data_IF_406078182235
#
_entry.id   IF_406078182235
#
_cell.length_a   1.000
_cell.length_b   1.000
_cell.length_c   1.000
_cell.angle_alpha   90.00
_cell.angle_beta   90.00
_cell.angle_gamma   90.00
#
_symmetry.space_group_name_H-M   'P 1'
#
loop_
_entity.id
_entity.type
_entity.pdbx_description
1 polymer ?
#
# COMPACT_ATOMS: atom_id res chain seq x y z
N UNK A 1 25.75 -7.78 4.03
CA UNK A 1 25.99 -6.69 4.58
C UNK A 1 25.13 -6.47 5.68
N UNK A 2 25.39 -5.92 6.74
CA UNK A 2 25.06 -5.08 7.39
C UNK A 2 24.18 -3.80 7.31
N UNK A 3 23.20 -3.86 7.40
CA UNK A 3 22.61 -2.91 7.09
C UNK A 3 22.27 -2.14 8.13
N UNK A 4 22.93 -0.97 7.75
CA UNK A 4 22.80 0.33 9.43
C UNK A 4 21.50 0.51 9.31
N UNK A 5 20.90 0.48 11.08
CA UNK A 5 19.72 0.99 11.09
C UNK A 5 19.49 2.47 10.84
N UNK A 6 18.28 2.38 10.01
CA UNK A 6 17.49 4.00 9.41
C UNK A 6 17.63 5.05 10.70
N UNK A 7 18.12 5.99 11.05
CA UNK A 7 17.56 7.11 11.91
C UNK A 7 16.35 7.07 11.44
N UNK A 8 15.22 7.23 12.36
CA UNK A 8 14.05 7.55 12.45
C UNK A 8 13.57 8.94 13.51
N UNK A 9 14.46 9.52 14.08
CA UNK A 9 14.00 10.63 15.41
C UNK A 9 15.04 11.18 15.37
N UNK A 10 14.72 12.87 15.53
CA UNK A 10 15.72 14.13 14.78
C UNK A 10 15.04 14.87 15.82
N UNK A 11 15.99 15.88 16.62
CA UNK A 11 15.70 16.90 17.39
C UNK A 11 16.03 18.60 16.57
N UNK A 12 14.94 19.02 16.76
CA UNK A 12 15.04 20.71 16.58
C UNK A 12 14.53 21.21 17.44
N UNK A 13 15.71 22.36 18.50
CA UNK A 13 14.68 22.89 19.80
C UNK A 13 14.03 22.29 20.27
N UNK A 14 12.40 22.97 20.39
CA UNK A 14 11.82 22.26 21.29
C UNK A 14 10.78 21.10 20.59
N UNK A 15 11.41 20.95 19.09
CA UNK A 15 10.62 19.91 18.75
C UNK A 15 11.21 18.65 18.29
N UNK A 16 10.64 17.38 18.52
CA UNK A 16 11.35 16.22 17.95
C UNK A 16 10.18 15.53 16.87
N UNK A 17 10.83 15.20 15.58
CA UNK A 17 10.55 14.81 14.40
C UNK A 17 10.65 13.14 14.51
N UNK A 18 9.54 12.69 14.23
CA UNK A 18 9.70 10.75 13.60
C UNK A 18 9.02 10.48 12.48
N UNK A 19 10.21 9.85 11.55
CA UNK A 19 9.84 9.61 10.80
C UNK A 19 9.59 7.78 10.50
N UNK A 20 8.39 7.13 9.74
CA UNK A 20 8.33 5.68 10.12
C UNK A 20 7.76 5.13 8.93
N UNK A 21 8.11 4.19 8.66
CA UNK A 21 6.91 3.27 7.46
C UNK A 21 5.97 2.53 8.27
N UNK A 22 4.69 3.05 7.84
CA UNK A 22 3.76 2.72 7.96
C UNK A 22 2.81 1.76 6.77
N UNK A 23 2.36 0.83 7.59
CA UNK A 23 1.34 -0.24 6.94
C UNK A 23 0.08 -0.13 7.16
N UNK A 24 -0.96 0.69 6.51
CA UNK A 24 -2.30 0.95 7.24
C UNK A 24 -3.17 -0.14 6.52
N UNK A 25 -3.16 -1.56 7.47
CA UNK A 25 -4.20 -2.69 7.24
C UNK A 25 -5.35 -2.65 7.97
N UNK A 26 -5.31 -2.14 9.12
CA UNK A 26 -6.52 -1.96 10.04
C UNK A 26 -7.84 -2.15 9.81
N UNK A 27 -8.08 -1.12 8.26
CA UNK A 27 -9.22 -1.52 7.35
C UNK A 27 -9.35 -1.84 6.31
N UNK A 28 -8.74 -3.12 6.31
CA UNK A 28 -9.07 -4.17 4.88
C UNK A 28 -9.66 -3.42 4.12
N UNK A 29 -11.02 -3.51 4.06
CA UNK A 29 -12.00 -3.26 3.43
C UNK A 29 -12.09 -1.65 2.93
N UNK A 30 -11.69 -0.56 3.38
CA UNK A 30 -11.65 0.98 3.01
C UNK A 30 -10.57 1.22 2.53
N UNK A 31 -9.25 1.30 3.12
CA UNK A 31 -7.73 2.13 2.68
C UNK A 31 -6.69 0.65 3.20
N UNK A 32 -6.86 0.32 2.56
CA UNK A 32 -5.64 -0.40 2.36
C UNK A 32 -4.46 0.25 1.79
N UNK A 33 -3.71 0.77 2.53
CA UNK A 33 -2.29 1.68 2.03
C UNK A 33 -1.13 1.67 2.68
N UNK A 34 0.09 2.38 2.19
CA UNK A 34 1.46 2.44 2.93
C UNK A 34 2.10 3.44 2.88
N UNK A 35 2.97 3.78 3.27
CA UNK A 35 4.15 4.79 3.15
C UNK A 35 4.90 5.16 4.25
N UNK A 36 5.64 6.49 4.45
CA UNK A 36 6.17 7.12 5.50
C UNK A 36 5.12 8.31 6.38
N UNK A 37 5.24 7.78 7.45
CA UNK A 37 4.52 8.79 8.47
C UNK A 37 5.64 9.81 8.77
N UNK A 38 5.21 11.02 9.07
CA UNK A 38 6.13 12.37 10.37
C UNK A 38 5.59 12.44 10.78
N UNK A 39 5.58 12.54 12.27
CA UNK A 39 5.33 13.44 13.55
C UNK A 39 6.13 14.20 13.78
N UNK A 40 5.65 15.36 14.00
CA UNK A 40 6.09 16.56 14.80
C UNK A 40 5.64 16.31 16.38
N UNK A 41 6.57 16.01 17.49
CA UNK A 41 5.97 16.04 18.73
C UNK A 41 7.48 16.63 19.51
N UNK A 42 6.56 16.92 20.58
CA UNK A 42 7.18 18.34 22.02
C UNK A 42 6.41 17.67 23.19
N UNK A 43 7.43 17.48 23.93
CA UNK A 43 6.80 17.94 25.50
C UNK A 43 5.67 19.09 25.99
N UNK A 44 4.51 18.15 26.75
CA UNK A 44 3.17 19.00 26.82
C UNK A 44 2.90 18.40 28.01
N UNK A 45 2.41 19.57 28.71
CA UNK A 45 2.35 19.38 30.55
C UNK A 45 2.87 17.68 30.65
N UNK A 46 4.23 17.20 30.49
CA UNK A 46 4.86 16.45 30.94
C UNK A 46 4.62 14.65 30.03
N UNK A 47 3.89 14.99 29.07
CA UNK A 47 3.89 14.19 28.29
C UNK A 47 4.34 14.31 27.36
N UNK A 48 5.14 13.43 25.99
CA UNK A 48 5.24 13.52 24.79
C UNK A 48 3.93 13.69 24.11
N UNK A 49 3.51 14.44 23.29
CA UNK A 49 2.22 15.04 22.05
C UNK A 49 2.72 14.90 20.86
N UNK A 50 1.88 14.07 20.03
CA UNK A 50 2.43 14.88 18.63
C UNK A 50 1.28 15.99 18.14
N UNK A 51 2.21 17.54 17.64
CA UNK A 51 1.61 18.11 17.16
C UNK A 51 1.09 18.50 16.21
N UNK A 52 2.02 17.70 15.21
CA UNK A 52 1.56 17.55 13.87
C UNK A 52 1.57 16.08 13.10
N UNK A 53 1.06 15.96 12.08
CA UNK A 53 1.37 14.70 10.97
C UNK A 53 1.43 14.63 10.14
N UNK A 54 1.90 14.35 9.37
CA UNK A 54 2.30 13.96 7.62
C UNK A 54 2.12 12.63 7.17
N UNK A 55 1.27 12.03 6.74
CA UNK A 55 0.94 11.05 6.02
C UNK A 55 1.42 11.15 4.36
N UNK A 56 2.51 10.82 4.30
CA UNK A 56 3.38 10.36 3.03
C UNK A 56 3.02 9.33 2.41
N UNK A 57 2.14 9.01 2.35
CA UNK A 57 1.27 7.26 1.69
C UNK A 57 1.27 7.41 -0.05
N UNK A 58 0.80 6.04 -0.14
CA UNK A 58 0.81 5.63 -1.84
C UNK A 58 -0.75 6.40 -1.99
N UNK A 59 -1.60 6.42 -1.16
CA UNK A 59 -2.59 6.91 -1.45
C UNK A 59 -3.42 8.22 -0.41
N UNK A 60 -3.39 8.35 0.66
CA UNK A 60 -3.75 8.78 1.86
C UNK A 60 -2.08 9.81 1.88
N UNK A 61 -2.38 10.92 1.34
CA UNK A 61 -1.61 12.15 1.08
C UNK A 61 -2.35 12.97 1.94
N UNK A 62 -1.83 13.39 3.61
CA UNK A 62 -2.67 14.41 4.12
C UNK A 62 -1.44 14.58 5.51
N UNK A 63 -2.10 15.60 6.14
CA UNK A 63 -1.27 16.51 7.03
C UNK A 63 -2.44 16.46 7.77
N UNK A 64 -2.12 16.66 9.08
CA UNK A 64 -3.21 16.67 10.38
C UNK A 64 -2.42 17.60 11.44
N UNK A 65 -3.68 18.77 11.87
CA UNK A 65 -2.91 19.63 12.82
C UNK A 65 -3.67 19.79 14.09
N UNK A 66 -2.75 19.30 15.25
CA UNK A 66 -3.38 18.85 16.45
C UNK A 66 -3.99 17.62 16.74
N UNK A 67 -3.31 16.54 16.30
CA UNK A 67 -4.02 14.77 16.44
C UNK A 67 -4.22 14.75 17.77
N UNK A 68 -3.61 14.73 18.69
CA UNK A 68 -3.51 14.70 20.24
C UNK A 68 -3.75 16.20 20.90
N UNK A 69 -4.62 17.02 20.04
CA UNK A 69 -5.38 18.26 21.24
C UNK A 69 -6.42 18.69 21.35
N UNK A 70 -6.88 18.24 22.22
CA UNK A 70 -8.55 18.26 22.77
C UNK A 70 -9.06 19.65 22.44
N UNK A 71 -8.13 20.66 22.91
CA UNK A 71 -8.82 21.99 22.64
C UNK A 71 -8.42 22.92 21.29
N UNK A 72 -8.14 21.68 20.07
CA UNK A 72 -7.99 22.27 18.99
C UNK A 72 -9.07 23.09 18.47
N UNK A 73 -9.11 24.54 18.07
CA UNK A 73 -10.05 25.12 17.29
C UNK A 73 -10.06 24.98 16.01
N UNK A 74 -11.97 24.84 15.99
CA UNK A 74 -12.31 24.69 14.16
C UNK A 74 -12.41 25.90 13.67
N UNK A 75 -11.21 26.07 13.05
CA UNK A 75 -10.96 27.82 12.42
C UNK A 75 -10.74 26.62 10.74
N UNK A 76 -12.10 26.41 10.20
CA UNK A 76 -12.25 26.47 8.52
C UNK A 76 -13.09 26.83 7.81
N UNK A 77 -13.34 26.40 7.06
CA UNK A 77 -14.14 27.12 5.96
C UNK A 77 -15.75 26.28 7.02
N UNK A 78 -17.05 27.05 7.02
CA UNK A 78 -17.67 26.40 7.67
C UNK A 78 -18.62 25.73 7.01
N UNK A 79 -18.56 25.34 5.84
CA UNK A 79 -19.24 24.58 5.23
C UNK A 79 -18.45 22.65 5.42
N UNK A 80 -17.48 22.95 6.13
CA UNK A 80 -16.27 21.29 6.26
C UNK A 80 -15.89 21.36 7.66
N UNK A 81 -17.15 22.18 8.51
CA UNK A 81 -17.07 22.07 10.22
C UNK A 81 -17.32 20.56 10.51
N UNK A 82 -16.65 19.53 11.18
CA UNK A 82 -17.56 18.29 11.19
C UNK A 82 -16.80 17.32 9.89
N UNK A 83 -16.13 17.63 9.08
CA UNK A 83 -15.79 16.71 8.05
C UNK A 83 -14.20 16.65 7.44
N UNK A 84 -13.85 17.69 8.47
CA UNK A 84 -11.93 17.52 8.25
C UNK A 84 -11.15 16.76 9.55
N UNK A 85 -12.07 16.53 10.52
CA UNK A 85 -11.64 15.83 11.50
C UNK A 85 -11.28 14.51 11.01
N UNK A 86 -10.22 13.86 11.71
CA UNK A 86 -9.50 12.39 11.80
C UNK A 86 -10.52 11.41 11.84
N UNK A 87 -10.30 10.22 12.02
CA UNK A 87 -10.97 8.73 12.41
C UNK A 87 -11.43 8.87 13.96
N UNK A 88 -10.63 9.36 14.51
CA UNK A 88 -11.05 9.58 16.32
C UNK A 88 -11.40 10.97 16.45
N UNK A 89 -11.90 11.74 15.54
CA UNK A 89 -12.30 12.98 16.04
C UNK A 89 -11.64 14.23 16.70
N UNK A 90 -10.55 13.84 16.39
CA UNK A 90 -9.41 15.05 16.99
C UNK A 90 -8.62 14.95 16.12
N UNK A 91 -8.01 16.53 16.44
CA UNK A 91 -7.33 16.89 15.44
C UNK A 91 -8.07 17.21 14.06
N UNK A 92 -7.46 18.10 13.01
CA UNK A 92 -7.86 18.68 11.77
C UNK A 92 -7.06 18.28 10.42
N UNK A 93 -7.02 17.81 9.38
CA UNK A 93 -7.10 16.82 8.69
C UNK A 93 -7.30 17.56 6.80
N UNK A 94 -6.15 17.80 6.34
CA UNK A 94 -6.02 18.50 5.03
C UNK A 94 -5.43 17.50 3.70
N UNK A 95 -6.21 16.92 2.65
CA UNK A 95 -5.39 16.26 1.81
C UNK A 95 -4.49 17.11 0.91
N UNK A 96 -3.05 16.54 0.52
CA UNK A 96 -2.28 17.26 -0.33
C UNK A 96 -2.60 16.47 -1.67
N UNK A 97 -2.75 17.63 -2.73
CA UNK A 97 -3.14 17.41 -4.29
C UNK A 97 -1.78 16.65 -4.65
N UNK A 98 -1.78 15.70 -5.22
CA UNK A 98 -0.36 15.40 -5.45
C UNK A 98 -0.63 15.70 -7.28
N UNK A 99 -0.99 15.99 -7.44
CA UNK A 99 -1.02 16.85 -9.10
C UNK A 99 -0.08 18.16 -8.87
N UNK A 100 -0.41 19.03 -8.09
CA UNK A 100 -0.15 20.31 -7.53
C UNK A 100 0.76 20.38 -6.39
N UNK A 101 1.21 19.74 -5.99
CA UNK A 101 2.29 19.52 -4.63
C UNK A 101 3.01 19.02 -4.88
N UNK A 102 3.09 17.90 -5.97
CA UNK A 102 3.98 16.79 -6.23
C UNK A 102 4.30 15.68 -5.50
N UNK A 103 5.26 15.56 -4.82
CA UNK A 103 5.69 14.30 -4.15
C UNK A 103 5.29 14.51 -2.91
N UNK A 104 5.18 13.78 -2.03
CA UNK A 104 4.57 14.36 -0.34
C UNK A 104 5.53 14.52 0.77
N UNK A 105 6.61 13.57 0.30
CA UNK A 105 7.60 13.45 1.00
C UNK A 105 8.50 15.06 1.21
N UNK A 106 8.66 15.44 -0.23
CA UNK A 106 9.67 16.62 -1.14
C UNK A 106 8.73 18.06 -0.53
N UNK A 107 7.00 18.16 -0.83
CA UNK A 107 5.93 19.13 0.19
C UNK A 107 6.40 19.41 1.48
N UNK A 108 6.16 17.86 2.36
CA UNK A 108 6.48 18.07 3.71
C UNK A 108 7.48 18.76 4.27
N UNK A 109 8.69 18.42 3.26
CA UNK A 109 10.24 19.29 3.79
C UNK A 109 10.38 20.60 3.29
N UNK A 110 9.67 21.18 2.37
CA UNK A 110 9.49 22.21 1.98
C UNK A 110 8.70 23.54 2.79
N UNK A 111 7.23 22.49 3.42
CA UNK A 111 6.44 23.12 4.07
C UNK A 111 7.19 23.53 5.63
N UNK A 112 7.65 22.71 6.33
CA UNK A 112 8.41 22.24 7.91
C UNK A 112 9.37 23.41 7.86
N UNK A 113 10.14 23.73 6.65
CA UNK A 113 11.34 24.64 6.54
C UNK A 113 11.01 26.22 6.76
N UNK A 114 9.76 26.10 6.25
CA UNK A 114 8.74 27.77 5.90
C UNK A 114 7.75 27.93 6.60
N UNK A 115 7.33 26.80 7.05
CA UNK A 115 5.89 27.40 7.84
C UNK A 115 5.92 26.50 8.96
N UNK A 116 6.47 25.69 9.73
CA UNK A 116 6.18 24.90 11.09
C UNK A 116 5.91 25.78 11.92
N UNK A 117 6.50 27.06 12.29
CA UNK A 117 6.10 27.93 13.46
C UNK A 117 3.99 28.22 13.39
N UNK A 118 3.99 28.55 12.46
CA UNK A 118 2.71 28.74 11.93
C UNK A 118 1.58 27.92 12.20
N UNK A 119 2.16 26.39 11.65
CA UNK A 119 1.62 25.38 11.66
C UNK A 119 1.08 25.08 12.90
N UNK A 120 2.17 25.15 13.82
CA UNK A 120 2.08 24.61 15.57
C UNK A 120 1.53 26.05 16.22
N UNK A 121 1.60 27.12 15.73
CA UNK A 121 0.33 27.97 16.43
C UNK A 121 -0.92 27.75 15.92
N UNK A 122 -1.62 27.59 15.04
CA UNK A 122 -2.49 26.87 14.14
C UNK A 122 -3.12 25.40 14.86
N UNK A 123 -2.21 24.34 15.18
CA UNK A 123 -2.39 22.97 15.75
C UNK A 123 -2.90 23.73 17.57
N UNK A 124 -2.55 24.71 18.02
CA UNK A 124 -3.16 25.06 19.34
C UNK A 124 -2.01 25.25 20.07
N UNK A 125 -0.53 25.41 19.87
CA UNK A 125 0.92 25.10 20.16
C UNK A 125 1.66 26.45 20.07
N UNK A 126 1.16 27.54 20.25
CA UNK A 126 1.68 29.29 20.10
C UNK A 126 3.01 29.29 20.99
N UNK A 127 3.07 28.72 22.22
CA UNK A 127 4.48 28.95 22.66
C UNK A 127 5.90 28.40 22.61
N UNK A 128 5.51 26.56 21.97
CA UNK A 128 6.27 26.11 21.18
C UNK A 128 6.87 26.28 20.07
N UNK A 129 5.90 27.53 19.21
CA UNK A 129 5.90 28.24 17.64
C UNK A 129 7.23 29.11 18.00
N UNK A 130 6.76 29.44 19.09
CA UNK A 130 7.94 31.20 19.51
C UNK A 130 9.05 30.38 19.31
N UNK A 131 9.39 29.13 19.97
CA UNK A 131 10.86 28.75 20.28
C UNK A 131 11.59 28.24 19.19
N UNK A 132 10.78 27.75 17.85
CA UNK A 132 11.45 27.16 16.86
C UNK A 132 12.37 28.30 15.90
N UNK A 133 13.82 27.69 15.82
CA UNK A 133 14.98 28.17 15.32
C UNK A 133 14.63 27.37 13.61
N UNK A 134 14.47 28.62 12.60
CA UNK A 134 14.12 27.69 11.63
C UNK A 134 15.45 27.39 10.93
N UNK A 135 16.79 28.41 11.06
CA UNK A 135 18.19 27.69 10.82
C UNK A 135 18.40 26.22 11.05
N UNK A 136 18.45 25.93 12.81
CA UNK A 136 18.65 24.44 12.91
C UNK A 136 17.46 24.04 12.51
N UNK A 137 16.19 23.90 12.34
CA UNK A 137 15.33 23.40 11.14
C UNK A 137 16.19 22.83 10.28
N UNK A 138 16.44 23.75 9.34
CA UNK A 138 16.87 23.93 7.90
C UNK A 138 18.18 22.57 8.28
N UNK A 139 18.64 22.39 8.98
CA UNK A 139 19.70 21.87 8.97
C UNK A 139 19.32 19.84 9.15
N UNK A 140 18.41 19.59 10.19
CA UNK A 140 17.67 18.53 10.46
C UNK A 140 16.65 18.44 9.68
N UNK A 141 15.87 19.17 8.50
CA UNK A 141 15.54 18.66 7.93
C UNK A 141 15.74 17.41 6.58
N UNK A 142 17.08 18.34 6.53
CA UNK A 142 18.06 17.34 5.66
C UNK A 142 18.03 16.33 5.60
N UNK A 143 18.46 16.04 6.59
CA UNK A 143 18.61 14.43 7.47
C UNK A 143 17.49 13.55 7.41
N UNK A 144 16.50 14.23 8.00
CA UNK A 144 14.97 13.78 8.05
C UNK A 144 14.35 13.18 6.74
N UNK A 145 14.77 14.51 5.55
CA UNK A 145 14.13 14.23 4.37
C UNK A 145 15.22 12.90 3.92
N UNK A 146 16.10 12.70 3.76
CA UNK A 146 16.82 11.52 3.14
C UNK A 146 16.80 10.19 4.46
N UNK A 147 15.81 10.35 5.29
CA UNK A 147 15.92 8.97 6.28
C UNK A 147 14.47 9.04 5.39
N UNK A 148 13.38 9.35 5.52
CA UNK A 148 12.05 9.69 4.66
C UNK A 148 11.99 8.85 3.48
N UNK A 149 12.95 9.40 2.62
CA UNK A 149 13.22 8.38 1.42
C UNK A 149 13.69 7.82 1.55
N UNK A 150 14.77 6.92 2.24
CA UNK A 150 15.11 5.76 2.48
C UNK A 150 14.06 4.88 3.02
N UNK A 151 13.46 5.17 4.06
CA UNK A 151 11.93 4.08 4.92
C UNK A 151 11.41 4.09 3.88
N UNK A 152 10.76 5.20 2.86
CA UNK A 152 9.65 4.82 2.12
C UNK A 152 10.09 3.38 0.58
N UNK A 153 11.00 3.71 0.23
CA UNK A 153 11.66 2.30 -0.51
C UNK A 153 12.52 1.25 0.71
N UNK A 154 13.12 1.61 1.24
CA UNK A 154 13.61 0.33 1.80
C UNK A 154 12.61 -0.53 2.93
N UNK A 155 11.81 -0.47 3.25
CA UNK A 155 10.82 -0.46 4.04
C UNK A 155 9.12 -1.06 3.69
N UNK A 156 9.11 -0.85 2.46
CA UNK A 156 8.02 -1.26 1.53
C UNK A 156 7.07 -2.45 1.57
N UNK A 157 6.32 -2.54 2.36
CA UNK A 157 5.66 -3.95 2.48
C UNK A 157 5.35 -4.26 0.46
N UNK A 158 5.94 -5.45 0.67
CA UNK A 158 5.71 -6.28 -0.64
C UNK A 158 6.06 -8.16 -0.17
N UNK A 159 5.33 -8.42 -1.12
CA UNK A 159 4.73 -9.95 -1.10
C UNK A 159 5.59 -11.03 -2.25
N UNK A 160 6.21 -12.26 -2.16
CA UNK A 160 6.29 -13.23 -3.45
C UNK A 160 5.93 -14.14 -3.03
N UNK A 161 4.70 -14.74 -3.66
CA UNK A 161 3.93 -15.72 -4.21
C UNK A 161 4.83 -16.79 -4.62
N UNK A 162 4.66 -18.17 -4.86
CA UNK A 162 4.58 -19.18 -6.20
C UNK A 162 4.21 -18.67 -7.45
N UNK A 163 4.66 -18.95 -8.67
CA UNK A 163 4.21 -18.67 -9.98
C UNK A 163 3.39 -19.26 -9.76
N UNK A 164 3.27 -20.63 -9.56
CA UNK A 164 1.93 -21.76 -9.83
C UNK A 164 2.80 -22.73 -9.94
N UNK A 165 1.60 -23.86 -10.24
CA UNK A 165 1.85 -25.30 -11.08
C UNK A 165 1.65 -25.33 -12.68
N UNK A 166 0.36 -24.70 -13.12
CA UNK A 166 0.30 -24.52 -14.36
C UNK A 166 0.18 -22.96 -15.04
N UNK A 167 0.96 -22.98 -16.18
CA UNK A 167 1.68 -21.58 -16.70
C UNK A 167 0.88 -21.16 -17.99
N UNK A 168 0.41 -20.09 -18.08
CA UNK A 168 -0.65 -20.26 -19.24
C UNK A 168 -0.16 -18.83 -20.35
N UNK A 169 1.09 -18.60 -21.27
CA UNK A 169 1.66 -17.33 -21.85
C UNK A 169 0.42 -16.49 -22.72
N UNK A 170 0.68 -15.77 -22.37
CA UNK A 170 -0.80 -14.55 -23.18
C UNK A 170 0.32 -13.23 -23.48
N UNK A 171 0.85 -13.31 -24.36
CA UNK A 171 1.39 -12.18 -24.65
C UNK A 171 2.97 -11.74 -23.81
N UNK A 172 2.62 -10.68 -23.19
CA UNK A 172 3.87 -9.85 -22.45
C UNK A 172 3.42 -10.03 -20.89
N UNK A 173 2.70 -11.24 -20.50
CA UNK A 173 2.18 -11.63 -19.31
C UNK A 173 1.43 -12.77 -19.36
N UNK A 174 1.82 -13.53 -18.04
CA UNK A 174 1.52 -15.17 -18.18
C UNK A 174 0.73 -15.17 -16.92
N UNK A 175 -0.38 -15.54 -16.96
CA UNK A 175 -1.15 -16.64 -16.04
C UNK A 175 -0.75 -17.81 -15.36
N UNK A 176 -0.27 -17.82 -13.76
CA UNK A 176 -0.09 -18.99 -12.93
C UNK A 176 -1.09 -19.32 -12.46
N UNK A 177 -1.37 -20.70 -12.36
CA UNK A 177 -2.29 -21.33 -11.11
C UNK A 177 -2.12 -21.81 -9.85
N UNK A 178 -2.11 -22.13 -8.81
CA UNK A 178 -1.56 -22.08 -7.50
C UNK A 178 -2.83 -22.58 -7.14
N UNK A 179 -2.86 -24.02 -5.98
CA UNK A 179 -3.83 -24.31 -5.51
C UNK A 179 -2.87 -23.79 -4.07
N UNK A 180 -3.51 -23.20 -2.84
CA UNK A 180 -2.63 -22.65 -1.48
C UNK A 180 -3.46 -22.69 -0.60
N UNK A 181 -3.06 -23.33 0.67
CA UNK A 181 -3.38 -23.24 2.01
C UNK A 181 -2.59 -22.43 2.78
N UNK A 182 -2.94 -21.52 3.71
CA UNK A 182 -2.14 -20.78 4.47
C UNK A 182 -1.98 -22.11 6.22
N UNK A 183 -0.98 -21.63 6.88
CA UNK A 183 -0.82 -22.00 8.12
C UNK A 183 -2.42 -21.91 9.25
N UNK A 184 -2.95 -20.70 8.73
CA UNK A 184 -4.35 -20.96 9.52
C UNK A 184 -5.70 -21.34 9.23
N UNK A 185 -5.17 -22.23 8.30
CA UNK A 185 -6.20 -23.08 7.50
C UNK A 185 -7.10 -22.23 6.16
N UNK A 186 -7.35 -21.59 6.21
CA UNK A 186 -7.36 -20.35 5.07
C UNK A 186 -6.70 -20.82 3.56
N UNK A 187 -7.79 -21.11 2.37
CA UNK A 187 -6.77 -20.87 1.06
C UNK A 187 -7.83 -21.51 -0.07
N UNK A 188 -7.10 -21.92 -1.07
CA UNK A 188 -8.20 -21.66 -2.07
C UNK A 188 -7.14 -21.76 -3.59
N UNK A 189 -7.85 -21.63 -4.73
CA UNK A 189 -7.46 -21.28 -5.88
C UNK A 189 -6.57 -19.98 -5.99
N UNK A 190 -5.49 -19.50 -6.46
CA UNK A 190 -4.82 -18.47 -6.85
C UNK A 190 -4.59 -18.56 -8.53
N UNK A 191 -4.45 -17.50 -8.66
CA UNK A 191 -4.17 -17.08 -9.92
C UNK A 191 -3.77 -15.63 -10.06
N UNK A 192 -1.93 -15.86 -10.44
CA UNK A 192 -1.08 -15.12 -10.83
C UNK A 192 -1.21 -14.52 -12.24
N UNK A 193 -0.77 -13.20 -11.53
CA UNK A 193 -0.56 -12.46 -12.89
C UNK A 193 0.67 -12.28 -12.96
N UNK A 194 1.72 -12.56 -13.83
CA UNK A 194 3.43 -12.37 -14.14
C UNK A 194 3.62 -12.09 -15.36
N UNK A 195 5.17 -10.99 -14.99
CA UNK A 195 5.61 -10.78 -16.18
C UNK A 195 7.12 -10.62 -16.15
N UNK A 196 7.92 -10.62 -16.86
CA UNK A 196 9.33 -10.32 -16.98
C UNK A 196 9.70 -9.15 -16.48
N UNK A 197 10.24 -8.25 -15.24
CA UNK A 197 10.94 -6.57 -15.01
C UNK A 197 12.20 -6.61 -15.02
N UNK A 198 12.92 -5.75 -15.68
CA UNK A 198 14.00 -5.06 -15.41
C UNK A 198 15.16 -6.19 -16.68
N UNK A 199 15.10 -5.89 -17.53
CA UNK A 199 15.77 -6.30 -18.44
C UNK A 199 15.14 -7.09 -20.03
N UNK A 200 15.74 -7.86 -20.35
CA UNK A 200 15.07 -8.94 -21.36
C UNK A 200 15.04 -10.42 -20.79
N UNK A 201 14.73 -11.46 -21.00
CA UNK A 201 14.63 -12.59 -21.17
C UNK A 201 16.31 -13.23 -21.25
N UNK A 202 16.77 -12.93 -21.97
CA UNK A 202 18.39 -13.28 -22.19
C UNK A 202 19.69 -12.41 -21.30
N UNK A 203 19.03 -11.82 -20.37
CA UNK A 203 20.01 -11.47 -19.64
C UNK A 203 19.51 -11.78 -17.99
N UNK A 204 21.04 -11.39 -17.08
CA UNK A 204 20.96 -12.10 -15.94
C UNK A 204 20.22 -11.46 -15.04
N UNK A 205 19.86 -10.36 -15.23
CA UNK A 205 19.17 -9.56 -14.46
C UNK A 205 17.38 -9.23 -14.42
N UNK A 206 16.76 -10.47 -15.48
CA UNK A 206 15.18 -9.91 -15.58
C UNK A 206 15.12 -10.96 -14.17
N UNK A 207 13.59 -10.19 -13.88
CA UNK A 207 13.16 -10.53 -12.48
C UNK A 207 11.38 -10.94 -13.34
N UNK A 208 11.10 -12.55 -13.23
CA UNK A 208 9.91 -12.80 -12.96
C UNK A 208 9.11 -12.12 -11.65
N UNK A 209 7.86 -11.21 -12.33
CA UNK A 209 7.25 -10.49 -11.23
C UNK A 209 6.41 -10.64 -10.96
N UNK A 210 5.42 -10.80 -9.89
CA UNK A 210 4.16 -10.84 -9.60
C UNK A 210 3.36 -9.51 -9.98
N UNK A 211 2.57 -9.02 -10.99
CA UNK A 211 2.17 -7.68 -11.04
C UNK A 211 0.81 -8.00 -10.28
N UNK A 212 -0.37 -9.11 -10.32
CA UNK A 212 -1.50 -8.98 -9.91
C UNK A 212 -1.15 -10.53 -9.53
N UNK A 213 -1.94 -10.50 -8.58
CA UNK A 213 -2.62 -12.00 -8.12
C UNK A 213 -4.40 -11.20 -7.63
N UNK A 214 -4.88 -13.34 -7.63
CA UNK A 214 -6.65 -13.00 -7.39
C UNK A 214 -6.54 -14.22 -6.37
N UNK A 215 -6.56 -14.36 -5.12
CA UNK A 215 -6.66 -15.30 -4.46
C UNK A 215 -8.17 -15.48 -3.96
N UNK A 216 -8.74 -16.67 -4.71
CA UNK A 216 -10.44 -16.97 -4.44
C UNK A 216 -10.41 -18.00 -2.99
N UNK A 217 -9.94 -17.37 -2.17
CA UNK A 217 -9.99 -18.25 -0.99
C UNK A 217 -11.34 -18.57 -0.06
N UNK A 218 -11.48 -19.34 0.24
CA UNK A 218 -12.55 -19.65 0.86
C UNK A 218 -12.87 -18.43 1.99
N UNK A 219 -12.52 -18.11 2.77
CA UNK A 219 -12.54 -17.60 4.09
C UNK A 219 -12.24 -15.83 3.51
N UNK A 220 -10.92 -15.84 2.90
CA UNK A 220 -10.74 -14.46 2.99
C UNK A 220 -10.69 -14.31 1.63
N UNK A 221 -11.52 -13.97 0.56
CA UNK A 221 -11.09 -14.20 -0.94
C UNK A 221 -10.64 -12.76 -0.97
N UNK A 222 -9.47 -12.39 -1.86
CA UNK A 222 -9.16 -10.80 -2.18
C UNK A 222 -8.20 -10.70 -3.28
N UNK A 223 -8.17 -9.91 -3.90
CA UNK A 223 -6.92 -9.96 -5.25
C UNK A 223 -5.85 -8.77 -4.64
N UNK A 224 -4.56 -8.80 -5.24
CA UNK A 224 -3.87 -7.77 -4.87
C UNK A 224 -3.52 -6.80 -5.81
N UNK A 225 -3.36 -5.80 -5.82
CA UNK A 225 -2.52 -4.70 -6.91
C UNK A 225 -1.10 -4.69 -6.83
N UNK A 226 -0.45 -5.55 -7.69
CA UNK A 226 1.22 -4.86 -7.52
C UNK A 226 1.64 -5.98 -5.87
N UNK A 227 1.40 -7.19 -6.02
CA UNK A 227 2.48 -7.96 -5.01
C UNK A 227 3.81 -7.53 -4.58
N UNK A 228 4.58 -7.41 -5.67
CA UNK A 228 5.90 -6.90 -5.96
C UNK A 228 6.04 -5.35 -5.81
N UNK A 229 5.10 -4.38 -5.90
CA UNK A 229 5.05 -3.27 -5.76
C UNK A 229 4.21 -2.35 -4.80
N UNK A 230 2.93 -2.13 -4.61
CA UNK A 230 1.96 -1.51 -3.92
C UNK A 230 2.00 -2.83 -2.69
N UNK A 231 1.38 -4.24 -3.19
CA UNK A 231 0.95 -4.73 -2.50
C UNK A 231 -0.31 -4.51 -1.76
N UNK A 232 -1.66 -3.54 -2.48
CA UNK A 232 -2.59 -3.47 -2.00
C UNK A 232 -3.75 -4.47 -2.03
N UNK A 233 -3.68 -5.29 -0.94
CA UNK A 233 -4.99 -6.14 -1.31
C UNK A 233 -7.01 -5.21 -1.15
N UNK A 234 -7.51 -5.90 -1.50
CA UNK A 234 -8.63 -6.14 -1.97
C UNK A 234 -9.83 -6.80 -1.49
N UNK A 235 -10.30 -6.98 -0.67
CA UNK A 235 -11.49 -8.59 -0.21
C UNK A 235 -12.94 -8.30 -0.79
N UNK A 236 -13.00 -9.20 -1.09
CA UNK A 236 -14.37 -9.58 -2.12
C UNK A 236 -15.46 -9.21 -0.64
N UNK A 237 -16.72 -8.79 -0.77
CA UNK A 237 -17.92 -8.88 -0.04
C UNK A 237 -18.60 -10.45 -0.32
N UNK A 238 -18.38 -11.45 0.85
CA UNK A 238 -18.77 -12.74 0.06
C UNK A 238 -20.30 -12.91 -0.13
N UNK A 239 -20.96 -11.83 0.17
CA UNK A 239 -22.41 -11.81 -0.14
C UNK A 239 -22.93 -11.42 -1.42
N UNK A 240 -21.77 -10.44 -1.67
CA UNK A 240 -22.12 -9.72 -2.60
C UNK A 240 -21.65 -10.52 -4.37
N UNK A 241 -20.39 -11.14 -4.50
CA UNK A 241 -19.32 -12.25 -4.85
C UNK A 241 -19.60 -13.47 -3.88
N UNK A 242 -20.20 -14.45 -5.09
CA UNK A 242 -20.26 -15.80 -5.09
C UNK A 242 -19.75 -16.66 -5.36
N UNK A 243 -19.46 -16.13 -7.08
CA UNK A 243 -18.36 -17.00 -7.83
C UNK A 243 -16.88 -16.20 -7.86
N UNK A 244 -16.04 -16.51 -7.66
CA UNK A 244 -15.11 -15.19 -7.64
C UNK A 244 -13.94 -16.06 -8.67
N UNK A 245 -14.36 -17.20 -9.63
CA UNK A 245 -13.74 -17.67 -11.25
C UNK A 245 -14.04 -16.58 -11.73
N UNK A 246 -15.83 -16.51 -11.85
CA UNK A 246 -16.75 -16.19 -12.26
C UNK A 246 -16.47 -14.50 -12.51
N UNK A 247 -16.22 -13.88 -11.13
CA UNK A 247 -15.87 -12.56 -11.64
C UNK A 247 -14.86 -12.15 -11.84
N UNK A 248 -13.32 -13.08 -11.45
CA UNK A 248 -12.57 -12.85 -12.00
C UNK A 248 -12.44 -12.95 -14.03
N UNK A 249 -13.17 -14.06 -13.84
CA UNK A 249 -13.15 -14.10 -15.79
C UNK A 249 -13.79 -13.11 -16.11
N UNK A 250 -14.59 -12.44 -15.78
CA UNK A 250 -15.75 -10.99 -16.54
C UNK A 250 -14.84 -10.21 -16.40
N UNK A 251 -13.84 -10.07 -15.25
CA UNK A 251 -12.71 -8.67 -15.72
C UNK A 251 -11.83 -8.66 -16.99
N UNK A 252 -11.48 -10.24 -17.13
CA UNK A 252 -10.27 -10.50 -18.16
C UNK A 252 -11.11 -10.28 -19.27
N UNK A 253 -12.61 -11.17 -19.61
CA UNK A 253 -13.57 -10.76 -20.66
C UNK A 253 -13.77 -9.11 -20.76
N UNK A 254 -14.48 -8.41 -19.91
CA UNK A 254 -14.63 -7.12 -20.06
C UNK A 254 -13.45 -6.23 -19.99
N UNK A 255 -12.20 -6.79 -20.56
CA UNK A 255 -11.25 -6.33 -20.45
C UNK A 255 -10.46 -4.59 -19.55
N UNK A 256 -10.59 -5.43 -18.28
CA UNK A 256 -10.63 -4.58 -17.25
C UNK A 256 -8.75 -4.54 -16.99
N UNK A 257 -8.29 -5.84 -17.23
CA UNK A 257 -7.03 -6.22 -16.77
C UNK A 257 -5.66 -5.17 -17.31
N UNK A 258 -6.01 -4.60 -18.02
CA UNK A 258 -4.98 -3.39 -18.68
C UNK A 258 -4.85 -2.31 -17.40
N UNK A 259 -6.62 -1.53 -17.18
CA UNK A 259 -6.82 -0.69 -16.12
C UNK A 259 -6.09 -1.16 -14.96
N UNK A 260 -6.42 -2.39 -14.63
CA UNK A 260 -6.25 -3.13 -13.23
C UNK A 260 -4.51 -2.99 -13.33
N UNK A 261 -3.67 -3.41 -14.26
CA UNK A 261 -2.05 -3.41 -14.54
C UNK A 261 -1.75 -2.17 -14.35
N UNK A 262 -2.03 -1.39 -14.61
CA UNK A 262 -2.04 0.45 -14.30
C UNK A 262 -2.14 0.60 -13.09
N UNK A 263 -3.15 0.45 -12.13
CA UNK A 263 -3.17 0.50 -10.85
C UNK A 263 -2.44 0.04 -9.99
N UNK A 264 -2.10 -1.45 -10.17
CA UNK A 264 -0.45 -2.28 -9.72
C UNK A 264 0.59 -1.46 -10.06
N UNK A 265 0.78 -0.27 -10.96
CA UNK A 265 2.21 0.08 -11.01
C UNK A 265 3.38 0.01 -12.07
N UNK A 266 2.32 -0.86 -12.90
CA UNK A 266 2.75 -1.45 -14.08
C UNK A 266 2.36 -0.54 -15.64
N UNK A 267 2.44 0.24 -16.13
CA UNK A 267 1.34 1.42 -17.08
C UNK A 267 2.27 0.56 -18.19
N UNK A 268 3.63 0.54 -18.97
CA UNK A 268 3.99 0.33 -19.99
C UNK A 268 3.68 -1.75 -19.62
N UNK A 269 3.68 -2.25 -18.79
CA UNK A 269 3.15 -3.97 -18.76
C UNK A 269 1.47 -3.52 -19.60
N UNK A 270 0.94 -2.65 -18.90
CA UNK A 270 -0.62 -2.61 -19.48
C UNK A 270 -0.76 -1.82 -20.66
N UNK A 271 0.16 -1.10 -21.19
CA UNK A 271 0.11 -0.72 -22.92
C UNK A 271 0.64 -1.69 -23.85
N UNK A 272 1.29 -2.50 -23.30
CA UNK A 272 2.06 -3.86 -24.38
C UNK A 272 0.80 -5.12 -24.11
N UNK A 273 -0.10 -4.80 -23.78
CA UNK A 273 -1.13 -6.15 -23.37
C UNK A 273 -1.93 -6.81 -24.68
N UNK A 274 -1.57 -8.02 -25.33
CA UNK A 274 -2.18 -8.67 -26.37
C UNK A 274 -3.33 -9.16 -26.04
N UNK A 275 -4.48 -8.78 -26.06
CA UNK A 275 -6.25 -8.95 -25.62
C UNK A 275 -6.36 -10.23 -26.47
N UNK A 276 -5.75 -10.78 -27.33
CA UNK A 276 -6.00 -11.77 -28.64
C UNK A 276 -5.61 -12.99 -28.01
N UNK A 277 -4.22 -12.72 -27.61
CA UNK A 277 -3.24 -13.52 -26.99
C UNK A 277 -4.36 -13.90 -25.01
N UNK A 278 -4.68 -13.13 -24.83
CA UNK A 278 -5.07 -13.19 -23.23
C UNK A 278 -6.49 -14.47 -23.70
N UNK A 279 -7.56 -14.01 -25.18
CA UNK A 279 -8.66 -14.38 -25.28
C UNK A 279 -8.29 -16.13 -25.44
N UNK A 280 -6.82 -16.24 -26.73
CA UNK A 280 -6.68 -17.66 -26.93
C UNK A 280 -5.95 -18.50 -25.86
N UNK A 281 -5.73 -17.99 -24.45
CA UNK A 281 -5.93 -18.85 -23.42
C UNK A 281 -6.81 -19.06 -22.48
N UNK A 282 -7.58 -18.28 -22.18
CA UNK A 282 -8.58 -18.04 -21.29
C UNK A 282 -9.83 -19.64 -21.26
N UNK A 283 -9.55 -20.07 -22.81
CA UNK A 283 -10.92 -21.20 -22.51
C UNK A 283 -9.29 -22.43 -21.64
N UNK A 284 -8.74 -22.33 -22.10
CA UNK A 284 -7.57 -23.44 -20.95
C UNK A 284 -7.47 -23.63 -19.93
N UNK A 285 -7.07 -22.03 -19.70
CA UNK A 285 -7.11 -21.23 -18.16
C UNK A 285 -8.05 -21.51 -17.41
N UNK A 286 -9.17 -21.34 -18.44
CA UNK A 286 -10.60 -21.60 -16.97
C UNK A 286 -10.92 -23.24 -16.88
N UNK A 287 -11.02 -24.01 -18.19
CA UNK A 287 -10.89 -25.74 -17.56
C UNK A 287 -10.20 -25.63 -16.29
N UNK A 288 -8.72 -25.54 -16.52
CA UNK A 288 -7.92 -26.12 -15.45
C UNK A 288 -7.97 -25.40 -14.12
N UNK A 289 -8.79 -24.60 -13.71
CA UNK A 289 -9.09 -23.68 -12.96
C UNK A 289 -9.94 -24.44 -12.30
N UNK A 290 -11.38 -24.90 -13.08
CA UNK A 290 -12.64 -25.30 -12.55
C UNK A 290 -11.68 -27.16 -11.96
N UNK A 291 -10.95 -27.24 -12.55
CA UNK A 291 -10.65 -28.84 -12.52
C UNK A 291 -9.70 -28.58 -10.95
N UNK A 292 -8.90 -27.86 -10.69
CA UNK A 292 -8.38 -27.49 -9.09
C UNK A 292 -9.69 -27.29 -8.69
N UNK A 293 -10.57 -26.49 -8.13
CA UNK A 293 -11.25 -26.10 -7.44
C UNK A 293 -12.10 -27.29 -7.25
N UNK A 294 -12.44 -28.20 -7.84
CA UNK A 294 -13.42 -29.16 -8.00
C UNK A 294 -12.45 -30.14 -6.88
N UNK A 295 -11.31 -30.23 -7.28
CA UNK A 295 -10.14 -30.83 -6.92
C UNK A 295 -9.84 -30.36 -5.46
N UNK A 296 -9.83 -29.37 -5.04
CA UNK A 296 -9.68 -28.79 -3.36
C UNK A 296 -11.33 -29.07 -2.69
N UNK A 297 -12.59 -28.70 -3.32
CA UNK A 297 -13.80 -29.12 -3.24
C UNK A 297 -14.10 -30.82 -2.34
N UNK A 298 -13.25 -31.72 -3.31
CA UNK A 298 -13.14 -33.00 -3.16
C UNK A 298 -11.87 -33.48 -2.13
N UNK A 299 -11.23 -32.50 -1.63
CA UNK A 299 -10.35 -33.04 -1.04
C UNK A 299 -10.52 -32.60 0.32
N UNK A 300 -11.24 -31.61 0.37
CA UNK A 300 -11.38 -30.93 2.05
C UNK A 300 -12.87 -30.33 1.55
N UNK A 301 -13.76 -30.51 1.26
CA UNK A 301 -14.73 -29.44 1.18
C UNK A 301 -15.25 -28.18 0.64
N UNK A 302 -13.75 -27.36 0.13
CA UNK A 302 -13.72 -25.95 0.46
C UNK A 302 -13.18 -25.98 -1.23
N UNK A 303 -13.34 -25.15 -2.52
CA UNK A 303 -12.99 -25.05 -3.32
C UNK A 303 -11.78 -24.90 -4.10
N UNK A 304 -10.66 -25.57 -4.42
CA UNK A 304 -9.17 -25.14 -4.29
C UNK A 304 -8.60 -25.53 -3.13
N UNK A 305 -9.24 -25.41 -2.16
CA UNK A 305 -7.99 -25.78 -1.29
C UNK A 305 -6.97 -27.44 -0.98
N UNK A 306 -5.59 -27.11 -1.19
CA UNK A 306 -5.14 -28.28 -0.72
C UNK A 306 -5.17 -29.04 0.33
N UNK A 307 -4.98 -29.83 0.67
CA UNK A 307 -5.05 -31.30 2.27
C UNK A 307 -4.00 -30.42 2.84
N UNK A 308 -2.94 -29.70 2.44
CA UNK A 308 -1.51 -29.36 3.22
C UNK A 308 -1.13 -28.17 3.06
N UNK A 309 -0.67 -27.52 4.53
CA UNK A 309 -0.69 -26.31 4.12
C UNK A 309 1.12 -25.92 3.11
N UNK A 310 0.37 -24.91 2.15
CA UNK A 310 1.33 -24.57 1.08
C UNK A 310 2.53 -23.65 1.60
N UNK A 311 3.88 -24.18 1.61
CA UNK A 311 4.94 -23.65 1.49
C UNK A 311 5.06 -21.79 1.33
N UNK A 312 5.41 -20.65 2.07
CA UNK A 312 5.62 -19.65 1.34
C UNK A 312 6.90 -19.36 0.67
N UNK A 313 7.31 -19.00 -0.66
CA UNK A 313 8.72 -18.69 -1.39
C UNK A 313 9.65 -17.94 -0.39
N UNK A 314 9.12 -16.96 0.25
CA UNK A 314 10.19 -16.03 0.75
C UNK A 314 9.54 -15.85 1.96
N UNK A 315 10.31 -16.89 3.39
CA UNK A 315 9.87 -16.19 5.08
C UNK A 315 10.00 -15.00 4.98
N UNK A 316 8.79 -14.44 5.75
CA UNK A 316 9.34 -12.76 6.04
C UNK A 316 10.20 -12.58 7.37
#
# INVERSE_FOLDING_TARGET
>A
MVQAEIKTTFEAGPVTFTARHELWDGNIQDHADQGVSIVVQAEVNGEKTILLRFNCFDIERSYIYGPENPDLKSDGPMMLAGRTENSTGMGKMYRMDPTADGNPIGWTMKTIKKQLPEMLDRAGYPEIAKEIDLEVLADVVLELEASARELFVAKRNTVKHNRGTDIFEAGNIRFGLEMRRLPVGDGGLAIHVLTDVGGSTEKSFVEETEIMAFDLFWDGPHYHYGPRNKNHRIYWDRTLVTDYLGWVLDKIDGKKLGAMIERAGYPGIAADLDQDMIDAVLPALTTKAREMLALGESLTGHPGLPADVTPNLVTN
#
